data_IF_828494943442
#
_entry.id   IF_828494943442
#
_cell.length_a   1.000
_cell.length_b   1.000
_cell.length_c   1.000
_cell.angle_alpha   90.00
_cell.angle_beta   90.00
_cell.angle_gamma   90.00
#
_symmetry.space_group_name_H-M   'P 1'
#
loop_
_entity.id
_entity.type
_entity.pdbx_description
1 polymer ?
#
# COMPACT_ATOMS: atom_id res chain seq x y z
N UNK A 1 -19.51 11.08 66.23
CA UNK A 1 -20.60 11.61 64.88
C UNK A 1 -19.20 12.18 63.74
N UNK A 2 -18.78 11.28 62.81
CA UNK A 2 -18.87 10.30 62.49
C UNK A 2 -19.89 10.10 61.06
N UNK A 3 -19.37 10.47 60.06
CA UNK A 3 -19.86 9.96 59.03
C UNK A 3 -21.05 10.53 57.69
N UNK A 4 -21.12 11.80 57.45
CA UNK A 4 -22.22 11.75 56.39
C UNK A 4 -21.63 12.74 55.30
N UNK A 5 -20.91 12.13 54.00
CA UNK A 5 -20.30 12.86 52.87
C UNK A 5 -19.62 12.03 52.09
N UNK A 6 -19.34 10.51 52.33
CA UNK A 6 -18.68 10.15 51.19
C UNK A 6 -19.71 8.76 50.86
N UNK A 7 -20.75 9.31 49.82
CA UNK A 7 -21.83 8.95 49.00
C UNK A 7 -21.61 9.99 47.61
N UNK A 8 -20.71 10.29 47.84
CA UNK A 8 -20.71 10.55 45.97
C UNK A 8 -19.48 9.73 44.93
N UNK A 9 -19.93 8.43 45.98
CA UNK A 9 -19.64 7.34 45.16
C UNK A 9 -20.70 7.15 43.51
N UNK A 10 -20.78 7.87 42.71
CA UNK A 10 -21.56 8.02 41.72
C UNK A 10 -20.20 7.60 40.28
N UNK A 11 -19.55 6.91 40.18
CA UNK A 11 -19.42 5.91 38.81
C UNK A 11 -19.21 6.99 37.44
N UNK A 12 -18.22 8.03 37.62
CA UNK A 12 -17.70 8.27 36.13
C UNK A 12 -16.85 7.14 36.11
N UNK A 13 -17.58 5.59 35.69
CA UNK A 13 -17.00 4.84 34.88
C UNK A 13 -16.28 6.16 33.45
N UNK A 14 -14.91 6.83 33.96
CA UNK A 14 -14.91 6.93 32.43
C UNK A 14 -14.75 5.93 31.89
N UNK A 15 -15.55 5.22 30.89
CA UNK A 15 -15.37 4.74 29.82
C UNK A 15 -14.06 5.14 28.87
N UNK A 16 -12.78 4.91 29.62
CA UNK A 16 -11.57 5.08 28.86
C UNK A 16 -11.78 4.05 27.78
N UNK A 17 -12.85 4.14 26.98
CA UNK A 17 -12.08 3.75 25.31
C UNK A 17 -10.44 4.11 25.37
N UNK A 18 -9.98 2.97 25.40
CA UNK A 18 -8.60 2.76 25.11
C UNK A 18 -9.02 2.70 23.25
N UNK A 19 -8.59 3.97 22.80
CA UNK A 19 -8.42 3.84 21.49
C UNK A 19 -7.01 3.00 21.45
N UNK A 20 -6.89 1.58 21.13
CA UNK A 20 -5.56 1.00 20.83
C UNK A 20 -4.93 1.68 19.99
N UNK A 21 -4.41 2.64 20.04
CA UNK A 21 -3.57 3.72 19.02
C UNK A 21 -3.13 2.17 18.20
N UNK A 22 -3.93 2.58 16.80
CA UNK A 22 -3.68 1.07 16.03
C UNK A 22 -1.93 1.10 15.63
N UNK A 23 -1.15 0.32 15.95
CA UNK A 23 -0.13 0.15 15.80
C UNK A 23 0.41 0.26 14.51
N UNK A 24 1.09 1.28 13.66
CA UNK A 24 1.30 1.04 12.08
C UNK A 24 2.40 -0.06 12.12
N UNK A 25 1.93 -1.13 11.04
CA UNK A 25 3.05 -2.39 10.75
C UNK A 25 3.82 -1.69 9.63
N UNK A 26 5.00 -2.27 10.12
CA UNK A 26 6.03 -1.80 9.14
C UNK A 26 6.38 -3.06 8.31
N UNK A 27 6.42 -3.00 6.97
CA UNK A 27 6.79 -4.17 6.21
C UNK A 27 8.20 -3.52 5.79
N UNK A 28 9.02 -4.46 5.38
CA UNK A 28 10.88 -4.20 4.50
C UNK A 28 10.98 -5.47 3.80
N UNK A 29 10.42 -5.28 2.45
CA UNK A 29 10.28 -6.04 1.41
C UNK A 29 11.16 -6.14 0.11
N UNK A 30 11.23 -6.73 -0.61
CA UNK A 30 12.06 -6.76 -2.13
C UNK A 30 11.29 -6.76 -2.98
N UNK A 31 11.09 -5.78 -4.20
CA UNK A 31 10.57 -5.97 -5.56
C UNK A 31 11.24 -6.44 -6.74
N UNK A 32 11.54 -7.59 -7.03
CA UNK A 32 12.65 -8.00 -8.52
C UNK A 32 11.67 -7.47 -9.80
N UNK A 33 12.42 -6.77 -10.47
CA UNK A 33 11.85 -6.32 -11.75
C UNK A 33 12.56 -6.56 -12.79
N UNK A 34 11.84 -7.44 -13.75
CA UNK A 34 12.58 -7.26 -15.04
C UNK A 34 11.45 -6.51 -16.39
N UNK A 35 12.41 -5.33 -17.06
CA UNK A 35 11.86 -4.69 -17.78
C UNK A 35 12.00 -5.04 -19.50
N UNK A 36 12.82 -6.21 -19.87
CA UNK A 36 13.13 -6.73 -21.06
C UNK A 36 13.22 -7.81 -21.39
N UNK A 37 13.20 -8.33 -22.08
CA UNK A 37 13.80 -10.04 -22.54
C UNK A 37 12.51 -11.27 -22.48
N UNK A 38 12.89 -12.73 -22.54
CA UNK A 38 12.07 -13.65 -22.26
C UNK A 38 10.93 -13.24 -20.98
N UNK A 39 11.47 -13.02 -20.41
CA UNK A 39 11.15 -12.74 -18.72
C UNK A 39 10.97 -11.59 -17.93
N UNK A 40 10.80 -10.72 -18.92
CA UNK A 40 10.14 -9.35 -18.53
C UNK A 40 8.66 -9.66 -18.26
N UNK A 41 8.53 -8.72 -16.83
CA UNK A 41 7.59 -8.67 -15.74
C UNK A 41 6.77 -7.79 -15.86
N UNK A 42 6.96 -6.63 -16.89
CA UNK A 42 6.83 -5.64 -16.87
C UNK A 42 6.24 -5.17 -18.43
N UNK A 43 4.82 -4.77 -18.81
CA UNK A 43 4.46 -4.85 -20.49
C UNK A 43 4.18 -3.66 -20.49
N UNK A 44 4.37 -2.79 -21.53
CA UNK A 44 3.10 -2.01 -22.18
C UNK A 44 1.48 -2.26 -23.04
N UNK A 45 0.57 -2.23 -22.36
CA UNK A 45 -0.34 -2.47 -23.31
C UNK A 45 -1.04 -1.70 -23.77
N UNK A 46 -1.01 0.04 -23.26
CA UNK A 46 -1.48 0.43 -24.55
C UNK A 46 -0.64 1.29 -24.93
N UNK A 47 -0.20 1.17 -26.10
CA UNK A 47 1.27 2.26 -26.71
C UNK A 47 0.62 3.84 -26.45
N UNK A 48 1.84 4.53 -26.59
CA UNK A 48 1.90 5.89 -26.47
C UNK A 48 1.18 6.90 -27.66
N UNK A 49 0.25 7.50 -27.90
CA UNK A 49 -0.84 8.08 -29.35
C UNK A 49 -0.08 8.94 -30.11
N UNK A 50 1.08 9.82 -29.01
CA UNK A 50 1.92 11.16 -29.48
C UNK A 50 3.41 10.39 -30.02
N UNK A 51 3.64 10.62 -31.22
CA UNK A 51 5.12 10.70 -31.48
C UNK A 51 5.94 11.94 -31.90
N UNK A 52 6.51 12.70 -30.34
CA UNK A 52 7.13 13.49 -30.29
C UNK A 52 8.19 14.01 -28.82
N UNK A 53 8.42 15.03 -28.49
CA UNK A 53 9.03 15.37 -27.21
C UNK A 53 8.22 14.75 -25.52
N UNK A 54 6.91 13.96 -26.30
CA UNK A 54 6.53 13.26 -25.26
C UNK A 54 6.26 11.67 -25.59
N UNK A 55 7.26 11.97 -26.46
CA UNK A 55 6.77 10.09 -26.30
C UNK A 55 6.51 9.06 -25.60
N UNK A 56 6.10 8.99 -24.45
CA UNK A 56 5.83 8.27 -23.47
C UNK A 56 4.03 8.39 -22.98
N UNK A 57 3.59 10.17 -23.02
CA UNK A 57 2.31 10.57 -22.14
C UNK A 57 1.30 9.60 -23.12
N UNK A 58 0.51 9.20 -22.11
CA UNK A 58 -0.51 8.42 -22.32
C UNK A 58 -0.29 6.88 -22.34
N UNK A 59 0.59 6.41 -22.92
CA UNK A 59 1.23 4.90 -22.59
C UNK A 59 0.98 4.00 -21.41
N UNK A 60 0.27 2.68 -21.59
CA UNK A 60 -0.56 2.62 -20.49
C UNK A 60 0.45 1.17 -20.27
N UNK A 61 0.92 0.51 -19.39
CA UNK A 61 1.23 -1.18 -18.51
C UNK A 61 0.68 -1.72 -17.62
N UNK A 62 1.37 -2.53 -17.66
CA UNK A 62 1.16 -3.61 -16.38
C UNK A 62 2.66 -3.98 -16.08
N UNK A 63 2.24 -4.69 -14.39
CA UNK A 63 3.49 -5.01 -14.24
C UNK A 63 3.02 -6.26 -12.92
N UNK A 64 4.02 -7.39 -13.39
CA UNK A 64 4.02 -8.75 -11.93
C UNK A 64 4.88 -8.78 -11.39
N UNK A 65 5.60 -8.40 -10.52
CA UNK A 65 6.89 -8.69 -9.73
C UNK A 65 6.91 -9.12 -9.05
N UNK A 66 7.99 -10.19 -8.31
CA UNK A 66 8.51 -10.57 -7.24
C UNK A 66 8.25 -9.93 -5.93
N UNK A 67 7.80 -10.22 -5.04
CA UNK A 67 7.82 -9.70 -3.61
C UNK A 67 8.62 -10.54 -2.68
N UNK A 68 9.57 -10.59 -1.80
CA UNK A 68 10.81 -11.27 -1.48
C UNK A 68 11.22 -10.61 -0.19
N UNK A 69 11.59 -11.30 0.83
CA UNK A 69 12.14 -10.95 1.99
C UNK A 69 13.70 -10.79 1.93
N UNK A 70 14.55 -10.82 1.54
CA UNK A 70 15.20 -10.35 0.44
C UNK A 70 16.01 -9.36 -1.05
N UNK A 71 17.10 -8.81 -1.07
CA UNK A 71 17.47 -8.35 -2.23
C UNK A 71 17.88 -9.47 -3.18
N UNK A 72 18.61 -10.67 -2.31
CA UNK A 72 19.13 -11.48 -3.67
C UNK A 72 18.01 -12.72 -3.70
N UNK A 73 17.54 -12.87 -4.48
CA UNK A 73 16.25 -13.95 -5.32
C UNK A 73 16.92 -15.28 -5.42
N UNK A 74 18.00 -15.84 -5.26
CA UNK A 74 18.87 -16.67 -4.95
C UNK A 74 18.90 -17.50 -3.49
N UNK A 75 18.77 -16.63 -2.81
CA UNK A 75 18.94 -16.89 -1.07
C UNK A 75 17.83 -15.76 -0.46
N UNK A 76 16.45 -15.55 -0.65
CA UNK A 76 15.60 -14.83 -0.53
C UNK A 76 14.48 -15.97 -0.47
N UNK A 77 13.25 -16.18 0.45
CA UNK A 77 11.75 -16.48 0.11
C UNK A 77 11.23 -15.20 -0.98
N UNK A 78 10.32 -16.48 -1.45
CA UNK A 78 9.19 -15.60 -2.17
C UNK A 78 8.01 -15.65 -1.62
N UNK A 79 7.49 -13.89 -0.92
CA UNK A 79 6.42 -13.71 0.37
C UNK A 79 5.14 -13.46 -0.83
N UNK A 80 5.16 -12.90 -1.85
CA UNK A 80 4.09 -12.39 -2.59
C UNK A 80 3.88 -11.71 -3.87
N UNK A 81 3.55 -11.03 -4.66
CA UNK A 81 3.32 -10.41 -5.77
C UNK A 81 3.21 -8.84 -5.53
N UNK A 82 3.85 -7.92 -6.56
CA UNK A 82 3.75 -6.66 -6.57
C UNK A 82 3.27 -6.38 -8.26
N UNK A 83 1.73 -6.79 -7.68
CA UNK A 83 0.99 -6.42 -9.37
C UNK A 83 0.44 -4.75 -9.44
N UNK A 84 1.06 -3.95 -10.82
CA UNK A 84 0.74 -3.06 -10.55
C UNK A 84 -0.10 -2.55 -12.13
N UNK A 85 -0.91 -1.47 -12.36
CA UNK A 85 -1.30 -0.77 -13.62
C UNK A 85 -0.75 0.60 -13.36
N UNK A 86 0.21 0.93 -14.06
CA UNK A 86 0.59 2.30 -14.89
C UNK A 86 0.14 3.17 -16.42
N UNK A 87 0.36 4.27 -16.60
CA UNK A 87 0.24 4.94 -16.73
C UNK A 87 0.98 6.31 -17.03
N UNK A 88 1.98 6.57 -18.41
CA UNK A 88 2.49 7.99 -17.85
C UNK A 88 1.87 9.16 -18.22
N UNK A 89 0.93 9.76 -16.91
CA UNK A 89 0.05 10.68 -17.23
C UNK A 89 0.39 11.91 -17.15
N UNK A 90 1.59 12.62 -16.63
CA UNK A 90 2.80 13.29 -16.67
C UNK A 90 3.05 14.60 -18.31
N UNK A 91 2.77 15.32 -18.08
CA UNK A 91 3.36 16.49 -19.23
C UNK A 91 4.75 17.00 -18.76
N UNK A 92 5.02 17.14 -17.93
CA UNK A 92 6.49 17.74 -17.44
C UNK A 92 7.44 16.76 -17.58
N UNK A 93 8.62 16.79 -18.00
CA UNK A 93 9.20 16.18 -18.13
C UNK A 93 10.52 16.04 -17.09
N UNK A 94 10.61 14.40 -16.53
CA UNK A 94 10.32 13.43 -17.14
C UNK A 94 8.68 13.18 -16.80
N UNK A 95 7.79 12.25 -17.19
CA UNK A 95 6.50 12.23 -17.63
C UNK A 95 6.46 11.40 -16.04
N UNK A 96 5.45 11.77 -15.06
CA UNK A 96 4.79 11.14 -14.37
C UNK A 96 4.31 10.00 -14.19
N UNK A 97 4.65 8.70 -14.20
CA UNK A 97 3.66 7.13 -14.04
C UNK A 97 3.01 7.23 -12.89
N UNK A 98 1.46 7.60 -12.91
CA UNK A 98 0.70 7.14 -12.15
C UNK A 98 0.31 5.88 -12.16
N UNK A 99 0.30 5.33 -10.62
CA UNK A 99 -0.14 3.88 -10.28
C UNK A 99 -1.21 3.56 -9.70
N UNK A 100 -1.63 2.46 -10.17
CA UNK A 100 -2.68 1.22 -8.98
C UNK A 100 -1.47 -0.01 -8.85
N UNK A 101 -1.68 -0.04 -7.38
CA UNK A 101 -0.72 -1.09 -7.53
C UNK A 101 -1.30 -1.87 -6.05
N UNK A 102 -1.17 -3.66 -6.27
CA UNK A 102 -1.41 -4.38 -4.98
C UNK A 102 -0.26 -5.00 -5.09
N UNK A 103 0.05 -5.09 -3.07
CA UNK A 103 1.02 -5.95 -2.93
C UNK A 103 -0.38 -7.59 -2.80
N UNK A 104 0.69 -8.45 -3.30
CA UNK A 104 -0.83 -9.92 -3.07
C UNK A 104 0.57 -10.91 -2.30
N UNK A 105 0.28 -10.79 -0.96
CA UNK A 105 0.72 -11.88 -0.10
C UNK A 105 0.26 -13.37 -0.38
N UNK A 106 1.42 -14.15 -0.72
CA UNK A 106 1.24 -15.98 -0.86
C UNK A 106 1.89 -16.67 0.30
N UNK A 107 2.53 -15.75 1.00
CA UNK A 107 3.32 -16.89 2.40
C UNK A 107 3.45 -15.70 3.24
N UNK A 108 3.96 -17.14 4.42
CA UNK A 108 3.91 -16.49 5.85
C UNK A 108 2.74 -15.72 6.04
N UNK A 109 2.70 -15.07 7.40
CA UNK A 109 1.59 -14.52 8.45
C UNK A 109 0.48 -13.62 7.66
N UNK A 110 0.99 -13.15 6.44
CA UNK A 110 -0.34 -12.66 5.59
C UNK A 110 -0.55 -13.30 4.20
N UNK A 111 -0.26 -14.51 4.44
CA UNK A 111 -0.82 -15.25 2.93
C UNK A 111 -2.54 -14.79 2.53
N UNK A 112 -2.64 -14.75 1.58
CA UNK A 112 -3.92 -14.38 0.68
C UNK A 112 -4.69 -13.16 1.60
N UNK A 113 -3.85 -11.76 1.88
CA UNK A 113 -4.35 -10.61 2.44
C UNK A 113 -3.35 -9.40 1.23
N UNK A 114 -4.16 -8.44 0.97
CA UNK A 114 -3.03 -7.63 0.48
C UNK A 114 -3.49 -6.19 0.74
N UNK A 115 -2.25 -5.48 0.42
CA UNK A 115 -2.35 -3.79 0.58
C UNK A 115 -2.12 -3.11 -0.77
N UNK A 116 -3.15 -2.01 -0.87
CA UNK A 116 -2.78 -1.32 -2.02
C UNK A 116 -2.61 0.24 -2.32
N UNK A 117 -1.86 0.39 -2.96
CA UNK A 117 -1.66 1.95 -3.23
C UNK A 117 -1.58 2.50 -4.34
N UNK A 118 -1.83 4.13 -3.68
CA UNK A 118 -1.97 4.07 -5.47
C UNK A 118 -1.39 5.64 -4.99
N UNK A 119 -0.39 6.42 -5.95
CA UNK A 119 0.27 7.37 -6.52
C UNK A 119 1.29 7.45 -7.81
N UNK A 120 1.82 8.91 -7.99
CA UNK A 120 2.61 9.33 -8.74
C UNK A 120 4.51 8.73 -8.23
N UNK A 121 4.86 8.18 -9.19
CA UNK A 121 5.99 7.92 -9.33
C UNK A 121 6.99 8.97 -10.39
N UNK A 122 7.91 9.76 -10.34
CA UNK A 122 8.07 10.49 -11.39
C UNK A 122 9.54 10.33 -11.86
N UNK A 123 10.21 8.99 -10.97
CA UNK A 123 11.49 8.30 -11.73
C UNK A 123 11.40 7.01 -10.88
N UNK A 124 12.35 6.36 -12.02
CA UNK A 124 13.00 4.89 -11.29
C UNK A 124 14.06 4.98 -10.90
N UNK A 125 14.63 5.68 -10.42
CA UNK A 125 15.75 5.99 -9.40
C UNK A 125 15.59 6.48 -7.76
N UNK A 126 14.77 7.43 -8.12
CA UNK A 126 14.54 8.15 -6.11
C UNK A 126 13.68 7.25 -5.30
N UNK A 127 14.15 7.38 -4.24
CA UNK A 127 12.84 6.52 -3.41
C UNK A 127 11.61 8.11 -3.93
N UNK A 128 10.52 6.98 -4.17
CA UNK A 128 9.35 7.64 -4.33
C UNK A 128 8.24 6.90 -3.39
N UNK A 129 7.41 7.62 -2.83
CA UNK A 129 6.67 7.52 -1.86
C UNK A 129 5.08 7.61 -2.25
N UNK A 130 4.28 6.37 -2.23
CA UNK A 130 2.85 6.52 -2.81
C UNK A 130 2.12 6.24 -1.67
N UNK A 131 0.77 6.00 -1.41
CA UNK A 131 -0.30 6.49 -0.63
C UNK A 131 -0.74 4.99 -0.48
N UNK A 132 -0.59 4.22 0.42
CA UNK A 132 -1.02 2.87 1.51
C UNK A 132 -3.02 3.07 1.71
N UNK A 133 -3.73 3.13 0.41
CA UNK A 133 -5.39 3.41 0.54
C UNK A 133 -5.89 2.37 0.87
N UNK A 134 -5.60 1.17 0.88
CA UNK A 134 -6.47 0.23 1.47
C UNK A 134 -5.49 -0.94 1.54
N UNK A 135 -6.34 -1.98 1.79
CA UNK A 135 -6.19 -3.39 1.98
C UNK A 135 -7.41 -4.44 2.26
N UNK A 136 -6.81 -6.06 2.36
CA UNK A 136 -7.93 -6.90 2.45
C UNK A 136 -7.27 -7.61 3.63
N UNK A 137 -8.10 -8.51 4.00
CA UNK A 137 -7.42 -9.74 5.03
C UNK A 137 -6.80 -9.11 6.22
N UNK A 138 -5.41 -9.69 6.67
CA UNK A 138 -4.63 -8.76 7.44
C UNK A 138 -4.52 -7.79 7.24
N UNK A 139 -5.05 -6.72 6.30
CA UNK A 139 -4.29 -5.46 6.58
C UNK A 139 -6.09 -4.66 6.12
N UNK A 140 -7.32 -5.05 6.35
CA UNK A 140 -8.32 -4.75 6.28
C UNK A 140 -8.63 -2.94 7.12
N UNK A 141 -8.65 -2.25 6.17
CA UNK A 141 -8.98 -0.57 6.69
C UNK A 141 -7.33 -0.19 6.85
N UNK A 142 -6.69 -0.53 6.31
CA UNK A 142 -5.00 -0.24 6.03
C UNK A 142 -4.76 0.77 5.35
N UNK A 143 -4.46 1.96 6.19
CA UNK A 143 -3.77 3.59 5.29
C UNK A 143 -2.66 3.93 5.93
N UNK A 144 -1.84 4.48 5.24
CA UNK A 144 -0.52 5.01 5.55
C UNK A 144 0.62 4.97 3.92
N UNK A 145 1.93 4.38 4.21
CA UNK A 145 2.53 5.47 2.92
C UNK A 145 3.55 3.83 2.64
N UNK A 146 4.45 4.09 1.43
CA UNK A 146 5.05 2.97 1.18
C UNK A 146 6.20 4.12 0.34
N UNK A 147 7.36 3.26 0.51
CA UNK A 147 8.63 4.37 -0.05
C UNK A 147 9.12 3.12 -1.01
N UNK A 148 9.31 3.40 -2.20
CA UNK A 148 10.22 2.50 -3.05
C UNK A 148 11.15 3.30 -3.29
N UNK A 149 12.83 2.09 -3.53
CA UNK A 149 13.82 2.80 -3.67
C UNK A 149 14.45 1.60 -4.44
N UNK A 150 15.51 2.01 -5.35
CA UNK A 150 16.16 1.21 -6.19
C UNK A 150 17.28 1.20 -5.55
N UNK A 151 17.63 -0.29 -5.46
CA UNK A 151 18.74 -0.53 -4.76
C UNK A 151 20.04 -1.23 -5.30
N UNK A 152 19.54 -2.13 -6.26
CA UNK A 152 20.81 -2.69 -7.35
C UNK A 152 20.23 -3.28 -8.43
N UNK A 153 21.04 -3.26 -9.46
CA UNK A 153 20.52 -3.88 -10.92
C UNK A 153 21.43 -4.98 -11.17
N UNK A 154 20.88 -5.91 -11.30
CA UNK A 154 21.61 -7.26 -11.19
C UNK A 154 21.97 -7.62 -12.83
N UNK A 155 21.56 -7.19 -13.66
CA UNK A 155 21.67 -6.94 -15.07
C UNK A 155 20.98 -5.47 -15.56
N UNK A 156 21.18 -5.21 -16.66
CA UNK A 156 20.79 -4.31 -17.62
C UNK A 156 19.27 -3.86 -17.52
N UNK A 157 18.60 -5.34 -17.62
CA UNK A 157 17.71 -5.30 -17.70
C UNK A 157 16.47 -5.75 -16.73
N UNK A 158 16.97 -5.60 -15.28
CA UNK A 158 16.55 -6.07 -13.70
C UNK A 158 17.34 -5.06 -12.80
N UNK A 159 16.29 -4.45 -12.27
CA UNK A 159 16.38 -3.90 -11.40
C UNK A 159 15.57 -4.46 -9.97
N UNK A 160 16.20 -4.35 -8.60
CA UNK A 160 15.61 -4.73 -7.26
C UNK A 160 15.30 -3.42 -6.54
N UNK A 161 14.10 -3.42 -6.40
CA UNK A 161 13.67 -2.18 -5.16
C UNK A 161 13.38 -2.62 -3.80
N UNK A 162 13.93 -1.53 -3.34
CA UNK A 162 13.43 -2.24 -1.34
C UNK A 162 12.12 -1.11 -1.48
N UNK A 163 11.31 -1.71 -0.94
CA UNK A 163 9.59 -1.70 -0.70
C UNK A 163 9.76 -1.33 0.98
N UNK A 164 9.93 0.07 1.61
CA UNK A 164 9.21 0.17 2.92
C UNK A 164 8.22 0.96 3.25
N UNK A 165 7.05 0.14 3.85
CA UNK A 165 5.89 0.47 4.12
C UNK A 165 5.95 0.51 5.68
N UNK A 166 4.43 1.79 5.74
CA UNK A 166 4.04 1.91 7.43
C UNK A 166 3.00 1.38 6.85
N UNK A 167 1.84 0.65 7.43
CA UNK A 167 0.42 0.67 7.64
C UNK A 167 -0.36 0.60 8.56
N UNK A 168 -0.75 1.67 8.89
CA UNK A 168 -1.70 1.80 10.03
C UNK A 168 -3.08 1.60 10.29
N UNK A 169 -3.85 1.26 11.20
CA UNK A 169 -5.28 0.66 11.16
C UNK A 169 -5.69 1.77 11.57
N UNK A 170 -7.15 2.61 11.18
CA UNK A 170 -7.87 3.65 11.92
C UNK A 170 -9.24 2.38 11.89
N UNK A 171 -9.18 2.12 13.03
CA UNK A 171 -10.39 1.97 13.83
C UNK A 171 -11.73 3.44 13.44
N UNK A 172 -12.25 3.40 12.77
CA UNK A 172 -13.37 4.27 12.66
C UNK A 172 -14.31 3.99 13.31
N UNK A 173 -14.81 3.63 14.84
CA UNK A 173 -15.88 3.61 15.50
C UNK A 173 -17.01 3.95 14.52
N UNK A 174 -17.39 3.15 13.57
CA UNK A 174 -18.66 3.44 12.80
C UNK A 174 -19.66 2.67 13.90
N UNK A 175 -19.93 2.61 15.03
CA UNK A 175 -21.08 2.56 15.80
C UNK A 175 -21.42 2.66 17.21
N UNK A 176 -21.20 3.99 17.01
CA UNK A 176 -21.72 5.03 18.10
C UNK A 176 -23.15 5.78 17.65
N UNK A 177 -24.23 4.86 17.30
CA UNK A 177 -25.18 5.21 17.07
C UNK A 177 -25.92 5.16 18.50
N UNK A 178 -26.00 6.22 19.05
CA UNK A 178 -26.44 5.92 21.14
C UNK A 178 -27.79 6.52 21.01
N UNK A 179 -28.72 7.00 19.85
CA UNK A 179 -29.99 7.62 19.80
C UNK A 179 -31.00 6.35 19.62
N UNK A 180 -32.01 6.00 20.06
CA UNK A 180 -32.86 4.87 20.15
C UNK A 180 -33.99 5.54 18.59
N UNK A 181 -33.97 6.78 17.42
CA UNK A 181 -34.17 6.45 16.58
C UNK A 181 -33.36 6.33 15.55
N UNK A 182 -32.32 5.64 15.17
CA UNK A 182 -31.29 5.22 14.26
C UNK A 182 -31.62 4.36 13.33
N UNK A 183 -32.78 4.95 12.56
CA UNK A 183 -33.77 3.70 11.41
C UNK A 183 -32.60 3.55 10.56
N UNK A 184 -32.88 1.93 10.36
CA UNK A 184 -32.14 1.27 9.29
C UNK A 184 -32.09 1.75 8.40
N UNK A 185 -30.54 2.32 7.67
CA UNK A 185 -30.30 2.64 6.07
C UNK A 185 -30.29 0.96 5.42
N UNK A 186 -31.17 0.62 5.10
CA UNK A 186 -31.22 -0.39 4.03
C UNK A 186 -30.38 -0.02 2.51
N UNK A 187 -29.60 -0.46 2.25
CA UNK A 187 -29.24 -0.56 1.06
C UNK A 187 -29.98 -1.14 0.41
N UNK A 188 -30.30 -0.28 -0.79
CA UNK A 188 -30.95 -0.79 -1.76
C UNK A 188 -30.23 -1.44 -2.74
#
# INVERSE_FOLDING_TARGET
MTSSCMLLSLVFLLATSSARAGGFKHLHLYMHETFTGPNATLFPVVPPLHRGDNARFGMVGVLDDELRDGPDPRNSSLIGRFQSLFAFAGLVTPPGMQTATSLVFTAGEHAGSTLVMVGSIVSSEGPYETAVVGGTGAFRMARGYCVLKAVWSPTPESTVYEVNMAAGFIFTELNKCSSPTCNKASFS
#
